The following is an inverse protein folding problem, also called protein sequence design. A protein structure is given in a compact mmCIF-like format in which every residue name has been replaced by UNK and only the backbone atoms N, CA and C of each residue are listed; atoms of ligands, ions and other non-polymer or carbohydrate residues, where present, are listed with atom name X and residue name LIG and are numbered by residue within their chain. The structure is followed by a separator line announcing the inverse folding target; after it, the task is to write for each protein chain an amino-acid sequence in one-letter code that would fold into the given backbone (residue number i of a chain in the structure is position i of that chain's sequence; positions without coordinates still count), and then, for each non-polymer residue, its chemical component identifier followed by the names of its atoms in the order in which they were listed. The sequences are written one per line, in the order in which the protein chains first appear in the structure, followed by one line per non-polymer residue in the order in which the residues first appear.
data_IF_714918749619
#
_entry.id   IF_714918749619
#
_cell.length_a   1.000
_cell.length_b   1.000
_cell.length_c   1.000
_cell.angle_alpha   90.00
_cell.angle_beta   90.00
_cell.angle_gamma   90.00
#
_symmetry.space_group_name_H-M   'P 1'
#
loop_
_entity.id
_entity.type
_entity.pdbx_description
1 polymer ?
#
# COMPACT_ATOMS: atom_id res chain seq x y z
N UNK A 1 68.19 23.95 38.33
CA UNK A 1 68.13 22.71 39.61
C UNK A 1 66.74 22.22 40.19
N UNK A 2 66.13 21.10 39.62
CA UNK A 2 65.41 19.71 40.20
C UNK A 2 64.38 19.57 39.31
N UNK A 3 63.92 18.19 38.67
CA UNK A 3 63.16 17.43 38.13
C UNK A 3 61.80 17.22 38.67
N UNK A 4 60.67 16.29 38.35
CA UNK A 4 59.55 16.01 38.77
C UNK A 4 58.43 16.63 37.81
N UNK A 5 56.99 15.79 37.26
CA UNK A 5 57.26 14.17 36.66
C UNK A 5 56.22 14.15 36.15
N UNK A 6 56.47 13.73 34.91
CA UNK A 6 54.82 12.31 34.79
C UNK A 6 53.74 12.77 34.48
N UNK A 7 53.36 12.66 33.12
CA UNK A 7 51.94 11.68 32.82
C UNK A 7 50.76 12.20 32.89
N UNK A 8 49.66 13.08 32.19
CA UNK A 8 48.70 12.39 32.08
C UNK A 8 47.73 12.85 31.16
N UNK A 9 47.44 12.47 29.70
CA UNK A 9 46.15 11.93 29.27
C UNK A 9 45.42 12.99 28.63
N UNK A 10 45.52 13.79 27.90
CA UNK A 10 44.92 15.02 27.15
C UNK A 10 43.97 14.70 25.79
N UNK A 11 43.30 13.41 26.15
CA UNK A 11 42.27 12.81 24.78
C UNK A 11 41.09 12.99 26.00
N UNK A 12 40.63 13.33 27.02
CA UNK A 12 39.33 13.18 27.92
C UNK A 12 38.16 13.95 28.12
N UNK A 13 38.21 15.15 27.90
CA UNK A 13 37.33 15.84 27.77
C UNK A 13 35.92 16.15 26.36
N UNK A 14 36.96 15.44 25.17
CA UNK A 14 36.36 15.31 23.50
C UNK A 14 34.83 13.84 24.00
N UNK A 15 35.72 13.06 24.71
CA UNK A 15 34.73 11.36 24.50
C UNK A 15 33.00 11.92 25.92
N UNK A 16 33.33 12.75 26.33
CA UNK A 16 32.58 13.12 27.27
C UNK A 16 31.20 13.80 26.99
N UNK A 17 31.53 15.02 26.26
CA UNK A 17 30.50 15.64 25.20
C UNK A 17 29.92 14.79 24.78
N UNK A 18 30.23 14.61 23.47
CA UNK A 18 29.75 12.96 22.82
C UNK A 18 28.80 12.17 22.97
N UNK A 19 28.65 11.57 24.35
CA UNK A 19 27.85 10.60 24.43
C UNK A 19 26.54 11.08 25.36
N UNK A 20 26.63 12.30 26.09
CA UNK A 20 25.06 13.08 26.61
C UNK A 20 24.58 13.65 25.20
N UNK A 21 25.03 14.01 23.84
CA UNK A 21 24.14 14.54 23.02
C UNK A 21 23.77 13.26 22.69
N UNK A 22 24.04 12.11 21.83
CA UNK A 22 23.97 10.79 21.95
C UNK A 22 22.47 10.40 22.30
N UNK A 23 22.54 10.55 23.92
CA UNK A 23 21.50 10.39 24.44
C UNK A 23 20.52 11.29 24.55
N UNK A 24 20.38 12.23 24.48
CA UNK A 24 19.38 13.60 24.33
C UNK A 24 18.75 13.42 22.69
N UNK A 25 19.74 13.37 21.68
CA UNK A 25 18.75 12.74 19.78
C UNK A 25 17.67 11.36 20.80
N UNK A 26 18.15 10.51 21.07
CA UNK A 26 17.50 9.01 21.31
C UNK A 26 16.17 9.25 22.06
N UNK A 27 15.95 10.57 22.70
CA UNK A 27 14.82 10.86 23.78
C UNK A 27 14.15 11.64 22.47
N UNK A 28 14.87 12.08 21.82
CA UNK A 28 13.59 12.98 20.38
C UNK A 28 13.45 11.67 19.50
N UNK A 29 11.72 12.10 19.90
CA UNK A 29 11.49 11.17 19.12
C UNK A 29 10.61 11.81 17.51
N UNK A 30 12.10 11.18 16.64
CA UNK A 30 11.68 11.53 15.26
C UNK A 30 10.21 11.19 14.27
N UNK A 31 9.83 9.82 14.74
CA UNK A 31 8.69 9.21 14.46
C UNK A 31 7.47 10.55 13.69
N UNK A 32 7.45 11.61 14.48
CA UNK A 32 7.28 13.18 13.65
C UNK A 32 7.47 13.30 12.68
N UNK A 33 8.84 13.57 11.88
CA UNK A 33 9.50 14.11 11.18
C UNK A 33 10.13 13.88 10.20
N UNK A 34 9.90 12.48 9.98
CA UNK A 34 10.24 11.91 8.52
C UNK A 34 8.77 11.88 7.58
N UNK A 35 8.86 12.72 6.85
CA UNK A 35 7.72 12.52 6.12
C UNK A 35 7.06 11.40 5.84
N UNK A 36 5.91 10.59 6.62
CA UNK A 36 5.40 9.61 6.43
C UNK A 36 4.98 9.50 5.08
N UNK A 37 6.37 8.89 4.18
CA UNK A 37 5.95 7.85 2.42
C UNK A 37 4.59 7.85 3.04
N UNK A 38 3.61 8.38 2.38
CA UNK A 38 2.35 8.03 2.34
C UNK A 38 1.98 6.20 2.03
N UNK A 39 2.19 5.50 3.17
CA UNK A 39 1.59 4.32 3.23
C UNK A 39 0.19 4.16 2.95
N UNK A 40 -0.25 3.67 1.79
CA UNK A 40 -1.80 4.10 1.41
C UNK A 40 -2.68 3.17 2.68
N UNK A 41 -3.24 4.31 3.26
CA UNK A 41 -3.81 3.78 4.22
C UNK A 41 -5.00 3.53 3.44
N UNK A 42 -5.15 1.82 3.86
CA UNK A 42 -6.53 1.37 3.39
C UNK A 42 -7.89 2.50 3.23
N UNK A 43 -7.73 3.41 2.92
CA UNK A 43 -9.82 4.05 3.18
C UNK A 43 -10.06 2.75 1.80
N UNK A 44 -11.05 2.70 3.06
CA UNK A 44 -12.20 1.58 2.29
C UNK A 44 -12.72 1.77 0.93
N UNK A 45 -13.20 0.60 0.34
CA UNK A 45 -13.79 0.56 -1.12
C UNK A 45 -14.71 1.50 -1.63
N UNK A 46 -14.32 3.15 -1.30
CA UNK A 46 -15.05 4.38 -1.47
C UNK A 46 -15.18 4.22 -2.81
N UNK A 47 -16.76 3.90 -3.08
CA UNK A 47 -17.15 3.80 -4.95
C UNK A 47 -16.82 5.48 -5.61
N UNK A 48 -15.98 5.71 -6.66
CA UNK A 48 -15.55 7.28 -6.99
C UNK A 48 -17.14 7.69 -8.32
N UNK A 49 -17.76 6.53 -8.50
CA UNK A 49 -19.07 6.78 -9.58
C UNK A 49 -19.88 6.01 -9.54
N UNK A 50 -20.89 6.19 -10.03
CA UNK A 50 -22.37 6.06 -10.07
C UNK A 50 -21.96 4.40 -9.90
N UNK A 51 -23.35 4.18 -8.43
CA UNK A 51 -23.02 2.61 -7.78
C UNK A 51 -24.52 1.77 -9.30
N UNK A 52 -24.09 0.57 -9.50
CA UNK A 52 -24.90 -0.26 -9.47
C UNK A 52 -25.14 -1.30 -8.90
N UNK A 53 -26.55 -0.85 -8.26
CA UNK A 53 -26.76 -1.46 -7.25
C UNK A 53 -27.03 -3.32 -7.09
N UNK A 54 -27.67 -3.64 -8.84
CA UNK A 54 -28.54 -5.01 -8.92
C UNK A 54 -26.54 -6.00 -9.05
N UNK A 55 -25.64 -5.24 -9.48
CA UNK A 55 -24.70 -5.84 -9.89
C UNK A 55 -23.46 -7.11 -8.67
N UNK A 56 -23.76 -8.26 -8.71
CA UNK A 56 -23.13 -9.36 -8.00
C UNK A 56 -22.58 -10.22 -8.60
N UNK A 57 -21.52 -10.82 -8.06
CA UNK A 57 -20.26 -11.82 -8.62
C UNK A 57 -20.63 -12.71 -8.23
N UNK A 58 -21.39 -14.24 -8.95
CA UNK A 58 -21.84 -15.41 -8.84
C UNK A 58 -20.44 -16.30 -8.71
N UNK A 59 -20.55 -17.45 -8.34
CA UNK A 59 -19.39 -18.18 -8.12
C UNK A 59 -18.74 -18.71 -8.98
N UNK A 60 -19.90 -18.78 -10.25
CA UNK A 60 -19.49 -19.64 -11.62
C UNK A 60 -18.60 -18.55 -12.36
N UNK A 61 -18.90 -17.08 -12.16
CA UNK A 61 -18.32 -16.03 -12.96
C UNK A 61 -17.00 -16.06 -12.43
N UNK A 62 -16.82 -15.88 -10.72
CA UNK A 62 -15.59 -15.92 -10.05
C UNK A 62 -14.56 -17.14 -10.38
N UNK A 63 -15.44 -18.53 -10.87
CA UNK A 63 -14.63 -19.48 -11.01
C UNK A 63 -13.86 -19.05 -12.48
N UNK A 64 -14.85 -18.74 -13.40
CA UNK A 64 -13.98 -18.45 -14.90
C UNK A 64 -13.19 -17.58 -14.61
N UNK A 65 -13.56 -16.75 -14.20
CA UNK A 65 -12.54 -15.15 -14.11
C UNK A 65 -10.75 -16.04 -13.57
N UNK A 66 -10.92 -16.92 -12.67
CA UNK A 66 -9.72 -16.99 -11.92
C UNK A 66 -8.64 -17.99 -12.87
N UNK A 67 -9.64 -18.47 -14.27
CA UNK A 67 -8.89 -18.81 -15.68
C UNK A 67 -8.22 -18.33 -16.09
N UNK A 68 -8.49 -16.88 -16.01
CA UNK A 68 -8.19 -15.89 -16.98
C UNK A 68 -6.79 -14.85 -16.25
N UNK A 69 -5.13 -15.22 -17.36
CA UNK A 69 -4.28 -15.12 -16.64
C UNK A 69 -3.62 -13.34 -16.30
N UNK A 70 -3.10 -13.07 -15.89
CA UNK A 70 -2.76 -11.49 -15.30
C UNK A 70 -1.60 -11.42 -17.24
N UNK A 71 -2.23 -9.81 -17.84
CA UNK A 71 -2.00 -9.28 -19.00
C UNK A 71 -2.38 -10.06 -19.95
N UNK A 72 -3.65 -10.58 -19.99
CA UNK A 72 -4.82 -10.49 -20.74
C UNK A 72 -5.75 -9.52 -21.10
N UNK A 73 -6.38 -9.29 -21.94
CA UNK A 73 -6.83 -8.14 -21.82
C UNK A 73 -8.33 -7.86 -21.00
N UNK A 74 -8.30 -6.37 -20.89
CA UNK A 74 -9.72 -6.18 -19.95
C UNK A 74 -10.64 -6.34 -20.75
N UNK A 75 -11.01 -6.72 -21.74
CA UNK A 75 -12.07 -6.96 -22.49
C UNK A 75 -12.77 -8.39 -22.23
N UNK A 76 -11.88 -9.42 -22.11
CA UNK A 76 -11.84 -10.45 -21.91
C UNK A 76 -12.56 -11.07 -20.31
N UNK A 77 -11.98 -10.12 -19.61
CA UNK A 77 -12.41 -9.91 -17.89
C UNK A 77 -13.70 -9.44 -17.91
N UNK A 78 -13.97 -8.36 -18.89
CA UNK A 78 -15.18 -8.13 -19.16
C UNK A 78 -16.60 -8.78 -19.71
N UNK A 79 -15.96 -9.53 -20.57
CA UNK A 79 -16.67 -10.95 -21.22
C UNK A 79 -17.53 -11.69 -20.30
N UNK A 80 -16.51 -11.79 -19.22
CA UNK A 80 -16.94 -13.00 -18.05
C UNK A 80 -18.15 -12.32 -16.91
N UNK A 81 -17.11 -10.63 -16.36
CA UNK A 81 -17.88 -10.16 -15.53
C UNK A 81 -18.88 -9.12 -15.27
N UNK A 82 -18.59 -8.93 -16.62
CA UNK A 82 -19.77 -7.53 -17.39
C UNK A 82 -19.41 -6.24 -16.88
N UNK A 83 -20.54 -5.55 -16.28
CA UNK A 83 -20.09 -4.17 -16.11
C UNK A 83 -19.97 -4.09 -14.41
N UNK A 84 -19.31 -3.20 -14.04
CA UNK A 84 -18.92 -3.20 -12.08
C UNK A 84 -19.83 -2.73 -11.28
N UNK A 85 -20.28 -2.93 -10.39
CA UNK A 85 -21.01 -2.31 -9.15
C UNK A 85 -20.53 -0.87 -9.21
N UNK A 86 -18.71 -0.84 -8.79
CA UNK A 86 -18.92 0.65 -9.15
C UNK A 86 -17.09 0.77 -9.52
N UNK A 87 -16.43 1.61 -9.79
CA UNK A 87 -15.33 2.29 -10.03
C UNK A 87 -14.70 2.69 -8.82
N UNK A 88 -13.35 2.09 -8.50
CA UNK A 88 -12.61 2.50 -6.90
C UNK A 88 -11.77 3.86 -7.53
N UNK A 89 -11.20 3.95 -6.85
CA UNK A 89 -9.90 5.22 -6.80
C UNK A 89 -8.70 4.33 -7.53
N UNK A 90 -8.45 4.73 -8.59
CA UNK A 90 -7.02 4.52 -9.03
C UNK A 90 -5.97 4.37 -7.98
N UNK A 91 -4.97 3.91 -7.88
CA UNK A 91 -3.70 3.38 -7.09
C UNK A 91 -2.32 3.04 -7.93
N UNK A 92 -1.39 3.77 -7.40
CA UNK A 92 -0.15 3.43 -8.24
C UNK A 92 0.50 2.04 -7.63
N UNK A 93 0.40 1.00 -8.21
CA UNK A 93 1.17 -0.22 -8.20
C UNK A 93 2.80 -0.35 -8.10
N UNK A 94 2.98 0.76 -9.30
CA UNK A 94 4.13 0.84 -9.40
C UNK A 94 4.47 2.59 -9.91
N UNK A 95 6.08 2.82 -9.31
CA UNK A 95 5.80 4.26 -9.24
C UNK A 95 5.32 4.59 -11.21
N UNK A 96 4.60 5.82 -11.06
CA UNK A 96 4.34 6.02 -12.47
C UNK A 96 3.51 5.32 -13.00
N UNK A 97 2.71 4.38 -12.65
CA UNK A 97 1.89 3.50 -13.39
C UNK A 97 0.62 4.02 -12.72
N UNK A 98 -0.40 4.54 -12.91
CA UNK A 98 -1.82 4.10 -12.47
C UNK A 98 -2.57 3.10 -12.91
N UNK A 99 -2.99 2.34 -11.59
CA UNK A 99 -3.92 0.77 -12.29
C UNK A 99 -5.07 1.61 -11.73
N UNK A 100 -6.33 0.97 -12.90
CA UNK A 100 -7.68 1.27 -12.73
C UNK A 100 -8.42 -0.26 -11.80
N UNK A 101 -9.32 0.16 -10.85
CA UNK A 101 -10.17 -0.36 -10.47
C UNK A 101 -11.52 -0.41 -10.06
N UNK A 102 -12.08 -2.09 -10.23
CA UNK A 102 -13.10 -2.11 -10.12
C UNK A 102 -13.83 -2.89 -9.09
N UNK A 103 -15.20 -2.84 -8.70
CA UNK A 103 -15.37 -3.40 -7.15
C UNK A 103 -16.58 -4.64 -7.97
N UNK A 104 -16.58 -5.48 -7.47
CA UNK A 104 -17.53 -6.24 -7.94
C UNK A 104 -18.20 -7.05 -6.35
N UNK A 105 -19.31 -6.79 -5.48
CA UNK A 105 -19.69 -7.68 -4.50
C UNK A 105 -19.91 -8.81 -4.67
N UNK A 106 -19.55 -9.85 -3.68
CA UNK A 106 -19.76 -11.67 -3.66
C UNK A 106 -21.29 -11.58 -3.89
N UNK A 107 -22.13 -12.29 -4.07
CA UNK A 107 -23.45 -13.01 -4.50
C UNK A 107 -23.72 -13.49 -2.93
N UNK A 108 -22.42 -14.52 -3.04
CA UNK A 108 -22.58 -15.45 -1.51
C UNK A 108 -22.29 -15.55 -0.67
N UNK A 109 -21.58 -14.11 -0.36
CA UNK A 109 -20.53 -13.29 0.58
C UNK A 109 -20.72 -11.52 0.35
N UNK A 110 -21.76 -10.83 0.93
CA UNK A 110 -22.14 -9.27 0.22
C UNK A 110 -20.80 -8.58 1.56
N UNK A 111 -20.11 -8.96 2.27
CA UNK A 111 -19.43 -8.03 2.98
C UNK A 111 -17.79 -8.43 2.41
N UNK A 112 -18.25 -8.86 1.36
CA UNK A 112 -16.61 -9.12 0.52
C UNK A 112 -16.76 -8.90 -0.78
N UNK A 113 -15.91 -8.61 -0.96
CA UNK A 113 -15.65 -7.84 -2.75
C UNK A 113 -15.04 -8.34 -3.54
N UNK A 114 -14.76 -8.50 -4.48
CA UNK A 114 -13.88 -8.65 -5.52
C UNK A 114 -13.50 -7.25 -6.02
N UNK A 115 -12.06 -7.05 -5.77
CA UNK A 115 -11.42 -6.16 -7.00
C UNK A 115 -10.85 -6.49 -7.50
N UNK A 116 -11.12 -5.78 -8.92
CA UNK A 116 -10.24 -5.75 -10.18
C UNK A 116 -9.25 -5.38 -10.70
N UNK A 117 -7.85 -5.38 -10.70
CA UNK A 117 -6.95 -4.16 -11.25
C UNK A 117 -6.47 -4.32 -12.69
N UNK A 118 -6.51 -3.06 -12.97
CA UNK A 118 -6.33 -3.01 -14.68
C UNK A 118 -5.14 -2.11 -14.82
N UNK A 119 -4.07 -2.21 -15.69
CA UNK A 119 -2.72 -1.43 -15.68
C UNK A 119 -3.29 -0.90 -17.86
N UNK A 120 -3.34 0.18 -17.66
CA UNK A 120 -4.70 0.22 -19.23
C UNK A 120 -5.38 -0.80 -19.81
N UNK A 121 -5.29 -1.38 -20.73
CA UNK A 121 -6.07 -2.32 -21.38
C UNK A 121 -5.66 -4.08 -20.85
N UNK A 122 -4.87 -3.98 -19.84
CA UNK A 122 -4.16 -5.22 -19.15
C UNK A 122 -4.53 -5.23 -18.26
N UNK A 123 -5.04 -6.30 -17.82
CA UNK A 123 -5.92 -7.40 -16.82
C UNK A 123 -4.73 -7.66 -15.86
N UNK A 124 -4.42 -6.78 -14.38
CA UNK A 124 -3.45 -6.43 -13.68
C UNK A 124 -3.42 -7.62 -12.26
N UNK A 125 -4.80 -7.89 -12.36
CA UNK A 125 -5.14 -9.37 -11.02
C UNK A 125 -6.06 -8.58 -10.50
N UNK A 126 -6.49 -9.53 -9.61
CA UNK A 126 -7.45 -9.32 -8.53
C UNK A 126 -6.80 -9.81 -6.60
N UNK A 127 -8.04 -8.98 -6.13
CA UNK A 127 -7.47 -9.26 -4.40
C UNK A 127 -9.33 -9.01 -4.39
N UNK A 128 -9.47 -9.83 -3.07
CA UNK A 128 -10.45 -9.99 -2.30
C UNK A 128 -10.38 -8.61 -1.09
N UNK A 129 -11.48 -7.74 -1.16
CA UNK A 129 -11.51 -6.82 -0.08
C UNK A 129 -12.88 -7.05 1.00
N UNK A 130 -12.64 -7.01 1.97
CA UNK A 130 -13.37 -6.70 3.07
C UNK A 130 -14.59 -5.63 3.93
N UNK A 131 -15.67 -5.40 3.70
CA UNK A 131 -15.91 -3.99 4.04
C UNK A 131 -16.05 -3.92 6.03
#
# INVERSE_FOLDING_TARGET
MKHHDSERSTLRPLLAGGLMFALVGLLIDVRGMVPEAQSSRSEGEVCQSSVKSEVVLSREQLAQLLTVPERDTKARVRDILKEPYCHLPSLEVRAGVAAEREAYPLEFDPQTWLVILYEGDEYAGYRFSHQ
#
